data_IF_895481316845
#
_entry.id   IF_895481316845
#
_cell.length_a   1.000
_cell.length_b   1.000
_cell.length_c   1.000
_cell.angle_alpha   90.00
_cell.angle_beta   90.00
_cell.angle_gamma   90.00
#
_symmetry.space_group_name_H-M   'P 1'
#
loop_
_entity.id
_entity.type
_entity.pdbx_description
1 polymer ?
#
# COMPACT_ATOMS: atom_id res chain seq x y z
N UNK A 1 13.00 -18.97 -54.72
CA UNK A 1 13.70 -19.95 -53.61
C UNK A 1 11.65 -19.80 -52.59
N UNK A 2 11.15 -20.97 -53.09
CA UNK A 2 9.71 -21.16 -51.79
C UNK A 2 10.15 -21.51 -50.83
N UNK A 3 9.79 -21.00 -49.44
CA UNK A 3 9.71 -21.39 -48.24
C UNK A 3 8.97 -22.77 -48.13
N UNK A 4 9.07 -23.89 -47.57
CA UNK A 4 8.52 -25.05 -47.63
C UNK A 4 7.00 -24.67 -46.26
N UNK A 5 5.86 -25.10 -46.47
CA UNK A 5 4.95 -24.90 -45.23
C UNK A 5 5.35 -25.64 -44.48
N UNK A 6 4.63 -24.97 -43.16
CA UNK A 6 5.04 -26.10 -42.06
C UNK A 6 4.48 -27.53 -42.07
N UNK A 7 4.83 -28.51 -41.69
CA UNK A 7 3.87 -29.78 -41.66
C UNK A 7 3.23 -29.79 -40.68
N UNK A 8 1.73 -29.73 -40.83
CA UNK A 8 0.69 -29.85 -39.87
C UNK A 8 0.93 -31.53 -39.68
N UNK A 9 0.56 -31.99 -37.78
CA UNK A 9 1.31 -33.35 -37.81
C UNK A 9 -0.25 -33.48 -36.66
N UNK A 10 -1.41 -34.78 -36.18
CA UNK A 10 -2.26 -34.75 -35.36
C UNK A 10 -1.93 -35.29 -34.18
N UNK A 11 -2.07 -34.49 -32.82
CA UNK A 11 -1.38 -34.13 -32.20
C UNK A 11 -2.55 -34.74 -30.90
N UNK A 12 -2.70 -35.18 -29.82
CA UNK A 12 -3.81 -35.55 -28.65
C UNK A 12 -3.26 -34.96 -27.90
N UNK A 13 -4.02 -34.42 -27.05
CA UNK A 13 -4.10 -33.43 -25.78
C UNK A 13 -4.13 -34.18 -24.75
N UNK A 14 -3.07 -34.29 -23.91
CA UNK A 14 -3.10 -34.89 -22.52
C UNK A 14 -3.67 -34.57 -21.34
N UNK A 15 -4.86 -33.30 -21.26
CA UNK A 15 -5.52 -33.23 -20.45
C UNK A 15 -7.24 -34.00 -20.97
N UNK A 16 -7.51 -34.07 -22.35
CA UNK A 16 -8.74 -34.39 -22.96
C UNK A 16 -8.62 -35.60 -23.33
N UNK A 17 -7.33 -36.04 -23.90
CA UNK A 17 -7.39 -36.68 -25.03
C UNK A 17 -8.09 -36.37 -26.56
N UNK A 18 -8.50 -34.97 -26.43
CA UNK A 18 -8.95 -34.61 -27.67
C UNK A 18 -7.48 -34.45 -28.77
N UNK A 19 -8.06 -35.15 -30.17
CA UNK A 19 -7.01 -35.12 -31.03
C UNK A 19 -6.97 -33.83 -32.34
N UNK A 20 -6.00 -33.00 -32.22
CA UNK A 20 -6.81 -32.37 -33.35
C UNK A 20 -4.95 -31.85 -33.96
N UNK A 21 -5.18 -31.35 -35.11
CA UNK A 21 -4.49 -30.58 -36.31
C UNK A 21 -3.45 -29.43 -35.77
N UNK A 22 -2.19 -30.08 -35.32
CA UNK A 22 -1.24 -28.67 -35.24
C UNK A 22 0.07 -28.62 -36.18
N UNK A 23 0.66 -27.56 -35.99
CA UNK A 23 1.75 -27.28 -36.45
C UNK A 23 2.78 -28.19 -35.57
N UNK A 24 4.22 -29.35 -36.55
CA UNK A 24 5.08 -29.59 -35.76
C UNK A 24 6.17 -28.80 -34.92
N UNK A 25 6.26 -27.78 -35.70
CA UNK A 25 7.32 -26.71 -35.33
C UNK A 25 6.58 -25.64 -33.74
N UNK A 26 5.20 -25.98 -33.59
CA UNK A 26 4.36 -25.32 -32.42
C UNK A 26 5.32 -25.14 -30.91
N UNK A 27 5.76 -24.26 -30.15
CA UNK A 27 6.63 -24.88 -28.97
C UNK A 27 5.32 -24.92 -28.20
N UNK A 28 4.14 -24.69 -28.29
CA UNK A 28 2.89 -24.60 -27.60
C UNK A 28 2.09 -24.44 -28.54
N UNK A 29 0.65 -25.35 -27.97
CA UNK A 29 -0.48 -25.63 -28.86
C UNK A 29 -1.79 -25.56 -27.55
N UNK A 30 -2.80 -24.64 -27.90
CA UNK A 30 -4.01 -24.83 -27.10
C UNK A 30 -5.35 -25.46 -27.61
N UNK A 31 -5.83 -26.44 -27.07
CA UNK A 31 -6.65 -27.45 -27.34
C UNK A 31 -8.05 -26.94 -27.13
N UNK A 32 -8.79 -27.09 -28.62
CA UNK A 32 -10.17 -26.68 -29.01
C UNK A 32 -11.26 -27.00 -28.27
N UNK A 33 -10.58 -28.38 -27.41
CA UNK A 33 -12.13 -28.44 -26.60
C UNK A 33 -11.82 -28.21 -25.22
N UNK A 34 -10.73 -28.34 -24.70
CA UNK A 34 -10.67 -28.38 -22.83
C UNK A 34 -9.70 -26.53 -22.94
N UNK A 35 -9.29 -26.13 -24.07
CA UNK A 35 -8.89 -24.46 -23.40
C UNK A 35 -7.44 -24.64 -22.72
N UNK A 36 -6.87 -25.91 -22.21
CA UNK A 36 -5.61 -25.61 -21.77
C UNK A 36 -4.55 -25.87 -22.94
N UNK A 37 -3.53 -25.43 -22.72
CA UNK A 37 -2.42 -24.94 -23.77
C UNK A 37 -1.32 -26.66 -23.02
N UNK A 38 -0.46 -27.07 -24.11
CA UNK A 38 -0.05 -28.41 -24.17
C UNK A 38 1.18 -28.17 -25.46
N UNK A 39 2.28 -29.14 -25.05
CA UNK A 39 3.63 -28.95 -26.28
C UNK A 39 3.59 -29.69 -26.66
N UNK A 40 3.03 -30.03 -27.96
CA UNK A 40 3.12 -31.24 -29.39
C UNK A 40 3.96 -31.96 -29.87
N UNK A 41 5.01 -30.84 -29.11
CA UNK A 41 6.83 -31.91 -29.07
C UNK A 41 7.24 -32.42 -27.54
N UNK A 42 6.50 -32.72 -27.14
CA UNK A 42 6.78 -33.77 -25.65
C UNK A 42 6.62 -35.56 -26.36
N UNK A 43 7.73 -36.34 -25.97
CA UNK A 43 8.45 -37.28 -26.65
C UNK A 43 7.36 -39.06 -25.26
N UNK A 44 6.45 -39.35 -26.14
CA UNK A 44 6.07 -40.03 -25.34
C UNK A 44 6.48 -41.00 -24.00
N UNK A 45 5.93 -40.74 -22.80
CA UNK A 45 6.72 -41.35 -21.91
C UNK A 45 6.59 -43.05 -22.02
N UNK A 46 8.36 -42.99 -21.90
CA UNK A 46 8.71 -45.05 -22.36
C UNK A 46 9.59 -45.39 -22.83
N UNK A 47 10.40 -44.14 -22.11
CA UNK A 47 12.11 -45.11 -22.49
C UNK A 47 12.98 -44.65 -21.09
N UNK A 48 13.55 -45.58 -19.79
CA UNK A 48 14.37 -45.80 -18.97
C UNK A 48 15.39 -44.83 -19.49
N UNK A 49 15.86 -43.92 -19.69
CA UNK A 49 17.41 -43.33 -19.53
C UNK A 49 18.20 -43.00 -18.41
N UNK A 50 18.85 -44.77 -18.14
CA UNK A 50 19.90 -45.39 -17.15
C UNK A 50 20.60 -43.78 -17.48
N UNK A 51 21.07 -42.61 -16.87
CA UNK A 51 21.85 -41.77 -16.33
C UNK A 51 23.39 -43.13 -16.57
N UNK A 52 24.62 -42.30 -17.37
CA UNK A 52 25.71 -43.32 -17.73
C UNK A 52 26.00 -42.92 -16.96
N UNK A 53 26.47 -42.97 -15.71
CA UNK A 53 27.64 -43.35 -14.64
C UNK A 53 28.70 -44.06 -15.60
N UNK A 54 29.58 -43.73 -15.54
CA UNK A 54 31.26 -44.40 -16.04
C UNK A 54 32.50 -43.60 -14.73
N UNK A 55 32.85 -44.14 -14.46
CA UNK A 55 33.31 -44.36 -13.03
C UNK A 55 34.57 -43.72 -12.31
N UNK A 56 34.48 -44.31 -11.03
CA UNK A 56 35.57 -43.87 -9.69
C UNK A 56 37.03 -44.40 -10.28
N UNK A 57 37.66 -43.71 -9.76
CA UNK A 57 39.08 -43.85 -8.71
C UNK A 57 40.02 -42.46 -8.48
N UNK A 58 40.36 -42.52 -6.85
CA UNK A 58 39.97 -42.69 -5.69
C UNK A 58 40.54 -41.86 -4.69
N UNK A 59 40.05 -42.46 -3.28
CA UNK A 59 40.49 -41.75 -1.89
C UNK A 59 40.54 -40.04 -1.74
N UNK A 60 39.70 -39.38 -1.11
CA UNK A 60 40.03 -39.60 0.56
C UNK A 60 40.46 -38.52 1.01
N UNK A 61 40.33 -38.68 2.60
CA UNK A 61 39.35 -38.42 3.80
C UNK A 61 38.46 -37.41 3.88
N UNK A 62 37.14 -37.45 4.64
CA UNK A 62 36.40 -36.77 5.12
C UNK A 62 36.58 -36.00 6.47
N UNK A 63 36.49 -35.32 7.11
CA UNK A 63 36.12 -35.32 8.21
C UNK A 63 34.60 -35.04 8.52
N UNK A 64 33.69 -35.88 9.47
CA UNK A 64 32.83 -36.41 9.76
C UNK A 64 32.55 -34.74 10.51
N UNK A 65 30.80 -34.63 9.81
CA UNK A 65 30.22 -33.15 10.57
C UNK A 65 29.38 -32.83 9.87
N UNK A 66 27.81 -33.31 10.55
CA UNK A 66 26.33 -32.90 9.96
C UNK A 66 25.86 -33.18 8.43
N UNK A 67 25.36 -33.78 8.00
CA UNK A 67 24.46 -33.15 6.87
C UNK A 67 23.68 -32.52 6.83
N UNK A 68 23.73 -31.07 6.23
CA UNK A 68 23.03 -30.13 5.65
C UNK A 68 21.61 -30.24 6.60
N UNK A 69 21.17 -29.81 7.42
CA UNK A 69 19.76 -29.82 8.30
C UNK A 69 19.15 -27.96 7.05
N UNK A 70 20.11 -27.54 6.34
CA UNK A 70 19.68 -26.49 5.96
C UNK A 70 18.93 -26.28 4.61
N UNK A 71 18.18 -27.16 4.88
CA UNK A 71 17.27 -26.90 3.29
C UNK A 71 15.41 -26.79 4.33
N UNK A 72 15.46 -27.16 5.57
CA UNK A 72 13.92 -27.36 5.97
C UNK A 72 13.88 -26.14 6.59
N UNK A 73 13.84 -24.78 6.43
CA UNK A 73 13.82 -23.70 7.06
C UNK A 73 13.54 -22.22 6.37
N UNK A 74 13.43 -22.49 5.07
CA UNK A 74 12.99 -20.84 4.74
C UNK A 74 11.15 -21.00 4.32
N UNK A 75 10.84 -20.63 5.58
CA UNK A 75 9.45 -20.66 5.12
C UNK A 75 8.97 -19.13 4.47
N UNK A 76 8.49 -19.46 3.88
CA UNK A 76 8.22 -18.47 2.73
C UNK A 76 7.25 -17.06 3.81
N UNK A 77 8.25 -16.10 3.74
CA UNK A 77 7.45 -15.10 4.70
C UNK A 77 6.04 -14.29 3.65
N UNK A 78 5.18 -14.33 4.46
CA UNK A 78 3.85 -13.80 4.22
C UNK A 78 3.65 -12.30 4.84
N UNK A 79 2.63 -11.43 4.18
CA UNK A 79 2.61 -9.98 4.55
C UNK A 79 1.27 -9.84 4.23
N UNK A 80 0.44 -9.20 5.28
CA UNK A 80 -0.45 -8.96 4.70
C UNK A 80 -0.97 -7.52 3.88
N UNK A 81 -1.64 -7.59 2.85
CA UNK A 81 -2.03 -6.26 2.05
C UNK A 81 -2.96 -6.04 2.21
N UNK A 82 -3.80 -4.42 2.18
CA UNK A 82 -5.07 -4.29 1.57
C UNK A 82 -5.02 -4.21 0.52
N UNK A 83 -6.26 -4.41 -0.61
CA UNK A 83 -6.32 -3.48 -1.86
C UNK A 83 -6.68 -2.13 -2.05
N UNK A 84 -6.47 -1.78 -3.11
CA UNK A 84 -6.42 0.07 -2.94
C UNK A 84 -8.19 0.69 -3.48
N UNK A 85 -9.02 -0.73 -3.78
CA UNK A 85 -10.63 -0.32 -4.04
C UNK A 85 -11.38 -0.42 -2.79
N UNK A 86 -11.31 -1.84 -2.71
CA UNK A 86 -12.62 -2.74 -1.61
C UNK A 86 -11.76 -2.71 -0.49
N UNK A 87 -10.25 -2.25 -0.35
CA UNK A 87 -9.81 -2.06 1.14
C UNK A 87 -9.56 -3.83 1.99
N UNK A 88 -9.66 -4.63 1.31
CA UNK A 88 -9.84 -5.92 1.79
C UNK A 88 -8.39 -6.12 2.16
N UNK A 89 -8.18 -6.91 3.62
CA UNK A 89 -7.27 -7.29 3.80
C UNK A 89 -6.55 -8.75 3.26
N UNK A 90 -5.66 -9.17 2.62
CA UNK A 90 -5.06 -10.61 2.59
C UNK A 90 -3.60 -10.83 2.22
N UNK A 91 -3.41 -12.10 2.78
CA UNK A 91 -1.94 -12.52 2.96
C UNK A 91 -1.99 -12.68 1.70
N UNK A 92 -0.13 -12.65 1.50
CA UNK A 92 0.68 -12.46 0.19
C UNK A 92 1.85 -13.16 0.57
N UNK A 93 2.32 -14.01 -0.21
CA UNK A 93 3.67 -14.13 -0.26
C UNK A 93 4.45 -12.62 -0.19
N UNK A 94 5.47 -13.18 0.47
CA UNK A 94 7.02 -11.64 0.28
C UNK A 94 7.50 -11.58 -0.83
N UNK A 95 7.57 -12.87 -1.77
CA UNK A 95 8.64 -12.83 -3.05
C UNK A 95 7.41 -12.23 -3.96
N UNK A 96 6.37 -12.28 -3.62
CA UNK A 96 5.33 -12.11 -5.02
C UNK A 96 5.62 -9.96 -5.44
N UNK A 97 5.67 -10.18 -6.57
CA UNK A 97 5.59 -8.86 -7.20
C UNK A 97 4.53 -7.92 -7.28
N UNK A 98 3.35 -8.95 -7.82
CA UNK A 98 1.90 -8.61 -7.66
C UNK A 98 0.96 -8.78 -7.23
N UNK A 99 -0.40 -8.85 -7.08
CA UNK A 99 -1.51 -9.91 -6.69
C UNK A 99 -2.47 -9.22 -7.10
N UNK A 100 -3.69 -10.15 -6.90
CA UNK A 100 -5.10 -9.87 -7.61
C UNK A 100 -5.74 -9.64 -6.71
N UNK A 101 -6.60 -8.90 -6.12
CA UNK A 101 -7.25 -9.03 -4.94
C UNK A 101 -8.40 -9.60 -4.35
N UNK A 102 -8.57 -10.58 -4.21
CA UNK A 102 -9.99 -11.84 -3.88
C UNK A 102 -10.84 -11.36 -3.84
N UNK A 103 -11.28 -10.05 -3.63
CA UNK A 103 -12.62 -9.76 -3.42
C UNK A 103 -13.18 -8.50 -4.94
N UNK A 104 -12.25 -7.61 -5.31
CA UNK A 104 -12.85 -7.14 -6.63
C UNK A 104 -11.96 -7.37 -7.62
N UNK A 105 -10.83 -8.43 -7.71
CA UNK A 105 -9.84 -8.89 -8.64
C UNK A 105 -9.47 -8.02 -9.26
N UNK A 106 -8.87 -6.50 -8.53
CA UNK A 106 -8.26 -5.15 -9.21
C UNK A 106 -6.84 -5.86 -8.76
N UNK A 107 -6.00 -5.39 -9.67
CA UNK A 107 -4.16 -5.50 -9.73
C UNK A 107 -3.78 -4.65 -8.72
N UNK A 108 -3.29 -5.10 -7.95
CA UNK A 108 -2.16 -4.85 -7.03
C UNK A 108 -0.88 -5.42 -7.54
N UNK A 109 0.24 -4.20 -7.45
CA UNK A 109 1.47 -3.95 -7.11
C UNK A 109 2.08 -3.90 -5.88
N UNK A 110 3.09 -5.00 -5.60
CA UNK A 110 3.95 -5.33 -4.61
C UNK A 110 5.18 -4.60 -4.22
N UNK A 111 5.63 -4.08 -5.89
CA UNK A 111 7.11 -4.02 -6.28
C UNK A 111 7.60 -2.74 -5.44
N UNK A 112 8.82 -2.93 -5.00
CA UNK A 112 9.61 -2.06 -4.29
C UNK A 112 10.06 -0.90 -4.81
N UNK A 113 9.86 0.44 -5.29
CA UNK A 113 10.10 1.66 -6.11
C UNK A 113 11.48 2.42 -5.60
N UNK A 114 12.45 2.39 -6.25
CA UNK A 114 13.17 3.22 -6.10
C UNK A 114 13.38 4.28 -7.10
N UNK A 115 13.08 5.94 -6.68
CA UNK A 115 13.34 6.57 -7.60
C UNK A 115 14.79 7.62 -7.78
N UNK A 116 15.35 7.01 -8.60
CA UNK A 116 17.03 8.00 -8.37
C UNK A 116 16.82 9.01 -9.91
N UNK A 117 16.34 9.22 -10.71
CA UNK A 117 15.24 10.24 -11.49
C UNK A 117 14.44 10.81 -11.50
N UNK A 118 13.40 12.06 -12.14
CA UNK A 118 12.84 12.77 -12.49
C UNK A 118 11.46 11.85 -12.80
N UNK A 119 10.64 11.55 -11.67
CA UNK A 119 9.44 10.62 -12.21
C UNK A 119 7.99 11.53 -11.46
N UNK A 120 7.04 11.49 -12.89
CA UNK A 120 6.32 12.11 -13.22
C UNK A 120 4.54 11.36 -12.86
N UNK A 121 5.15 10.23 -13.39
CA UNK A 121 3.49 9.31 -13.29
C UNK A 121 3.31 9.15 -11.65
N UNK A 122 1.92 8.43 -11.64
CA UNK A 122 1.26 8.32 -10.41
C UNK A 122 2.29 6.65 -10.05
N UNK A 123 2.30 6.70 -9.30
CA UNK A 123 2.93 5.74 -8.33
C UNK A 123 2.17 4.81 -7.36
N UNK A 124 0.93 3.97 -7.62
CA UNK A 124 0.68 3.31 -6.71
C UNK A 124 0.93 1.71 -6.32
N UNK A 125 1.08 1.05 -5.32
CA UNK A 125 2.20 0.31 -4.90
C UNK A 125 1.65 0.06 -3.07
N UNK A 126 1.97 -1.23 -2.82
CA UNK A 126 2.04 -1.94 -1.64
C UNK A 126 3.28 -2.02 -1.44
N UNK A 127 4.35 -1.77 -1.83
CA UNK A 127 5.76 -1.88 -1.35
C UNK A 127 6.46 -0.54 -0.78
N UNK A 128 7.88 -0.47 -0.80
CA UNK A 128 8.08 0.75 -0.35
C UNK A 128 8.48 1.21 -1.43
N UNK A 129 8.39 3.07 -1.37
CA UNK A 129 9.04 3.87 -1.95
C UNK A 129 9.77 4.44 -1.67
N UNK A 130 11.42 4.10 -2.30
CA UNK A 130 12.62 5.15 -1.91
C UNK A 130 12.77 6.54 -3.09
N UNK A 131 12.40 7.73 -2.62
CA UNK A 131 12.86 8.67 -3.70
C UNK A 131 14.37 8.99 -2.53
N UNK A 132 15.19 8.80 -3.46
CA UNK A 132 17.28 9.35 -3.11
C UNK A 132 16.96 10.85 -3.34
N UNK A 133 17.82 10.86 -3.07
CA UNK A 133 18.78 12.61 -2.97
C UNK A 133 18.86 13.09 -4.34
N UNK A 134 19.07 12.46 -5.24
CA UNK A 134 19.00 12.56 -6.86
C UNK A 134 17.44 13.03 -7.50
N UNK A 135 16.60 12.21 -6.81
CA UNK A 135 14.89 11.98 -7.52
C UNK A 135 14.99 12.87 -7.36
N UNK A 136 13.62 13.65 -8.07
CA UNK A 136 12.56 14.37 -8.28
C UNK A 136 11.44 13.49 -8.32
N UNK A 137 10.11 13.72 -7.05
CA UNK A 137 8.89 13.16 -7.84
C UNK A 137 7.78 13.74 -7.62
N UNK A 138 7.84 14.75 -8.69
CA UNK A 138 6.53 15.38 -9.80
C UNK A 138 5.02 14.73 -10.07
N UNK A 139 4.89 13.57 -9.05
CA UNK A 139 3.54 13.35 -9.27
C UNK A 139 2.20 13.47 -8.81
N UNK A 140 1.30 13.17 -9.65
CA UNK A 140 -0.20 13.91 -8.73
C UNK A 140 -0.60 13.40 -7.55
N UNK A 141 -0.10 11.89 -7.48
CA UNK A 141 -0.67 11.05 -6.50
C UNK A 141 -0.33 9.63 -6.28
N UNK A 142 1.08 9.75 -5.15
CA UNK A 142 1.52 8.75 -4.59
C UNK A 142 1.26 7.86 -3.51
N UNK A 143 0.48 6.37 -3.67
CA UNK A 143 0.16 5.93 -2.70
C UNK A 143 1.42 4.71 -2.56
N UNK A 144 1.64 4.60 -1.04
CA UNK A 144 2.63 3.30 -1.12
C UNK A 144 2.08 2.85 0.00
N UNK A 145 3.30 1.66 0.86
CA UNK A 145 2.79 1.20 2.26
C UNK A 145 3.86 1.95 3.14
N UNK A 146 5.27 1.59 2.60
CA UNK A 146 6.28 2.32 3.11
C UNK A 146 7.14 3.44 2.25
N UNK A 147 7.28 4.45 2.77
CA UNK A 147 8.51 5.53 2.31
C UNK A 147 9.37 6.17 2.96
N UNK A 148 10.60 6.02 2.37
CA UNK A 148 12.00 7.00 2.36
C UNK A 148 11.80 7.91 1.51
N UNK A 149 12.24 9.43 1.75
CA UNK A 149 12.15 9.87 1.39
C UNK A 149 13.48 10.93 1.53
N UNK A 150 14.54 11.21 0.72
CA UNK A 150 15.48 11.50 0.31
C UNK A 150 15.65 12.63 -0.75
N UNK A 151 14.60 12.67 -1.26
CA UNK A 151 14.89 13.54 -2.62
C UNK A 151 13.82 14.87 -2.58
N UNK A 152 13.73 15.26 -3.34
CA UNK A 152 12.30 16.55 -4.16
C UNK A 152 11.14 16.01 -4.27
N UNK A 153 9.91 16.17 -3.72
CA UNK A 153 8.63 15.52 -3.20
C UNK A 153 7.88 16.87 -3.61
N UNK A 154 7.18 16.79 -4.95
CA UNK A 154 6.25 17.81 -5.29
C UNK A 154 5.29 17.11 -5.91
N UNK A 155 4.73 16.32 -4.98
CA UNK A 155 3.14 16.36 -5.36
C UNK A 155 2.61 15.16 -3.90
N UNK A 156 1.47 15.09 -4.03
CA UNK A 156 0.64 14.07 -2.82
C UNK A 156 1.01 12.73 -2.72
N UNK A 157 1.47 12.78 -1.46
CA UNK A 157 2.00 11.17 -0.85
C UNK A 157 0.70 10.95 0.22
N UNK A 158 0.54 9.58 -0.07
CA UNK A 158 -0.13 8.68 0.71
C UNK A 158 0.28 7.41 1.09
N UNK A 159 1.06 7.50 2.61
CA UNK A 159 1.32 5.95 2.87
C UNK A 159 0.48 5.32 4.11
N UNK A 160 0.26 4.40 3.76
CA UNK A 160 -0.58 3.36 4.81
C UNK A 160 0.16 2.94 6.02
N UNK A 161 1.42 2.85 6.12
CA UNK A 161 2.09 2.29 7.24
C UNK A 161 3.00 3.20 7.89
N UNK A 162 4.21 3.74 7.25
CA UNK A 162 5.02 4.51 8.06
C UNK A 162 5.84 5.58 7.11
N UNK A 163 6.11 7.05 7.11
CA UNK A 163 7.28 7.62 6.28
C UNK A 163 8.06 7.67 7.00
N UNK A 164 9.41 7.60 6.66
CA UNK A 164 10.95 8.08 7.01
C UNK A 164 11.33 9.27 6.09
N UNK A 165 11.19 10.43 6.80
CA UNK A 165 11.71 12.00 5.80
C UNK A 165 13.36 11.85 6.38
N UNK A 166 14.07 12.10 5.25
CA UNK A 166 15.42 12.43 5.82
C UNK A 166 15.59 13.33 4.28
N UNK A 167 15.10 14.61 3.63
CA UNK A 167 14.81 15.66 3.09
C UNK A 167 14.83 17.17 3.94
N UNK A 168 15.81 17.84 2.83
CA UNK A 168 15.58 19.02 3.14
C UNK A 168 15.35 20.02 1.99
N UNK A 169 14.28 20.56 2.96
CA UNK A 169 13.69 21.62 1.34
C UNK A 169 12.19 21.77 1.72
N UNK A 170 11.38 22.06 0.81
CA UNK A 170 9.97 22.39 0.71
C UNK A 170 9.43 20.79 0.34
N UNK A 171 7.87 20.98 0.75
CA UNK A 171 6.91 19.90 0.37
C UNK A 171 5.71 20.44 -0.04
N UNK A 172 5.49 21.36 -1.31
CA UNK A 172 4.27 21.84 -1.50
C UNK A 172 3.09 20.86 -1.50
N UNK A 173 2.85 19.67 -1.62
CA UNK A 173 1.70 18.60 -1.94
C UNK A 173 1.28 18.12 -0.15
N UNK A 174 0.52 17.47 -0.47
CA UNK A 174 -0.12 16.64 0.60
C UNK A 174 0.53 15.64 1.22
N UNK A 175 0.73 15.33 2.59
CA UNK A 175 0.89 14.56 3.13
C UNK A 175 0.09 13.37 3.85
N UNK A 176 0.05 12.34 3.81
CA UNK A 176 -1.12 11.56 4.29
C UNK A 176 -0.09 10.26 4.76
N UNK A 177 -0.21 9.61 5.90
CA UNK A 177 0.49 8.58 6.99
C UNK A 177 -0.17 8.50 7.77
N UNK A 178 0.23 6.90 8.47
CA UNK A 178 -0.10 6.59 9.78
C UNK A 178 0.93 6.74 10.87
N UNK A 179 2.53 6.16 10.38
CA UNK A 179 3.13 6.95 11.11
C UNK A 179 4.15 7.71 10.34
N UNK A 180 4.58 8.77 10.89
CA UNK A 180 5.64 9.58 10.43
C UNK A 180 7.09 10.12 11.60
N UNK A 181 8.26 9.41 10.75
CA UNK A 181 9.54 9.58 11.28
C UNK A 181 10.56 10.73 10.32
N UNK A 182 10.78 12.32 11.05
CA UNK A 182 11.35 12.79 10.58
C UNK A 182 12.63 13.03 11.42
N UNK A 183 13.87 12.46 10.12
CA UNK A 183 15.41 12.17 11.00
C UNK A 183 15.79 13.45 11.52
N UNK A 184 17.15 13.57 11.80
CA UNK A 184 17.65 14.38 12.46
C UNK A 184 18.31 15.36 11.89
N UNK A 185 18.60 14.97 10.52
CA UNK A 185 19.33 15.91 8.99
C UNK A 185 17.97 16.39 8.40
N UNK A 186 16.71 16.37 8.40
CA UNK A 186 15.89 16.68 7.89
C UNK A 186 15.60 18.13 8.59
N UNK A 187 15.14 18.64 7.09
CA UNK A 187 14.93 20.22 7.42
C UNK A 187 13.52 20.07 6.53
N UNK A 188 12.53 20.30 6.63
CA UNK A 188 11.44 20.01 5.76
C UNK A 188 10.29 21.12 6.39
N UNK A 189 9.46 21.88 4.75
CA UNK A 189 8.61 23.10 5.25
C UNK A 189 7.36 22.36 4.49
N UNK A 190 6.28 22.00 4.56
CA UNK A 190 5.04 21.87 4.64
C UNK A 190 4.63 23.45 4.04
N UNK A 191 3.69 23.19 2.85
CA UNK A 191 2.58 24.16 2.69
C UNK A 191 1.62 23.81 2.99
N UNK A 192 1.08 22.57 3.04
CA UNK A 192 -0.13 21.94 3.27
C UNK A 192 -0.37 21.41 4.70
N UNK A 193 -1.61 20.97 4.73
CA UNK A 193 -2.10 20.41 5.76
C UNK A 193 -1.36 18.55 6.11
N UNK A 194 -0.36 17.93 7.09
CA UNK A 194 -0.49 17.34 6.92
C UNK A 194 -0.86 15.88 8.10
N UNK A 195 -1.13 15.63 7.22
CA UNK A 195 -2.30 14.20 8.03
C UNK A 195 -2.14 13.15 8.58
N UNK A 196 -1.56 13.07 10.00
CA UNK A 196 -0.86 11.54 10.38
C UNK A 196 -1.77 10.83 11.66
N UNK A 197 -1.10 9.42 12.07
CA UNK A 197 -1.81 9.09 13.22
C UNK A 197 -0.96 9.76 14.69
N UNK A 198 0.43 9.08 14.49
CA UNK A 198 1.66 9.67 15.34
C UNK A 198 2.94 9.63 14.37
N UNK A 199 3.74 10.76 15.12
CA UNK A 199 4.61 11.29 14.52
C UNK A 199 6.00 11.69 15.48
N UNK A 200 7.13 11.21 14.94
CA UNK A 200 8.11 11.23 15.75
C UNK A 200 8.89 12.49 15.15
N UNK A 201 9.47 13.09 15.80
CA UNK A 201 10.23 14.51 15.12
C UNK A 201 11.77 14.77 15.63
N UNK A 202 12.76 14.65 15.26
CA UNK A 202 14.35 14.23 15.45
C UNK A 202 14.79 15.51 14.57
N UNK A 203 14.79 16.21 13.54
CA UNK A 203 14.92 17.10 12.52
C UNK A 203 14.11 18.28 12.70
N UNK A 204 14.08 19.02 11.67
CA UNK A 204 13.47 20.37 11.49
C UNK A 204 11.86 20.41 10.88
N UNK A 205 10.87 20.77 11.21
CA UNK A 205 9.90 20.76 10.19
C UNK A 205 9.15 21.92 10.90
N UNK A 206 8.57 22.58 9.90
CA UNK A 206 7.35 23.81 9.81
C UNK A 206 5.95 22.65 8.83
N UNK A 207 5.29 23.01 9.30
CA UNK A 207 3.83 22.16 8.95
C UNK A 207 2.76 22.81 9.94
N UNK A 208 1.35 22.44 9.10
CA UNK A 208 0.28 22.34 10.05
C UNK A 208 -0.36 21.03 10.10
N UNK A 209 0.07 20.29 11.28
CA UNK A 209 0.08 18.84 11.60
C UNK A 209 -1.45 18.98 11.73
N UNK A 210 -2.13 17.68 11.64
CA UNK A 210 -3.32 17.30 12.04
C UNK A 210 -2.95 15.64 12.18
N UNK A 211 -2.62 15.31 13.81
CA UNK A 211 -2.36 14.04 14.47
C UNK A 211 -3.81 13.63 15.19
N UNK A 212 -3.60 12.34 14.88
CA UNK A 212 -4.93 11.28 15.43
C UNK A 212 -4.69 11.21 16.69
N UNK A 213 -3.44 11.08 16.58
CA UNK A 213 -2.70 9.90 17.70
C UNK A 213 -1.46 11.11 18.65
N UNK A 214 -0.47 10.28 18.75
CA UNK A 214 0.28 11.15 19.41
C UNK A 214 1.51 11.83 18.83
N UNK A 215 2.03 12.93 19.25
CA UNK A 215 3.34 13.74 18.54
C UNK A 215 4.51 13.67 19.66
N UNK A 216 5.81 13.00 19.00
CA UNK A 216 6.69 13.14 20.26
C UNK A 216 7.87 14.14 19.43
N UNK A 217 8.11 14.41 20.29
CA UNK A 217 9.67 15.91 19.71
C UNK A 217 10.44 15.14 20.52
N UNK A 218 11.74 14.93 19.48
CA UNK A 218 13.00 14.26 20.39
C UNK A 218 13.75 15.79 20.76
N UNK A 219 15.08 15.15 21.64
CA UNK A 219 15.77 16.12 22.03
C UNK A 219 16.40 17.04 21.03
N UNK A 220 16.51 16.79 19.53
CA UNK A 220 17.14 17.88 18.30
C UNK A 220 15.42 18.41 17.59
N UNK A 221 14.70 17.67 18.07
CA UNK A 221 13.22 18.31 17.20
C UNK A 221 12.94 19.71 17.17
N UNK A 222 12.63 20.65 16.37
CA UNK A 222 12.31 21.98 16.30
C UNK A 222 10.90 21.60 15.15
N UNK A 223 10.14 22.07 15.96
CA UNK A 223 8.65 21.88 15.14
C UNK A 223 8.03 23.22 15.26
N UNK A 224 8.18 24.17 14.19
CA UNK A 224 6.86 24.87 14.03
C UNK A 224 6.14 25.10 12.99
N UNK A 225 4.54 25.67 13.52
CA UNK A 225 3.31 25.98 13.02
C UNK A 225 2.70 25.20 14.11
N UNK A 226 1.26 25.04 13.46
CA UNK A 226 -0.25 24.89 13.91
C UNK A 226 -0.19 23.20 14.43
N UNK A 227 -0.41 22.75 15.31
CA UNK A 227 -0.56 21.31 15.33
C UNK A 227 -2.05 21.13 16.43
N UNK A 228 -2.32 20.25 15.55
CA UNK A 228 -3.59 19.08 15.85
C UNK A 228 -3.54 18.40 16.53
N UNK A 229 -3.28 17.96 17.66
CA UNK A 229 -2.60 16.21 18.31
C UNK A 229 -4.12 15.98 19.32
N UNK A 230 -4.18 14.23 19.48
CA UNK A 230 -4.58 13.59 20.80
C UNK A 230 -3.80 14.02 22.00
N UNK A 231 -2.34 13.94 22.16
CA UNK A 231 -1.47 14.15 23.27
C UNK A 231 0.12 14.41 22.06
N UNK A 232 0.87 15.38 22.88
CA UNK A 232 2.47 15.84 22.65
C UNK A 232 3.08 15.53 23.93
N UNK A 233 4.37 14.74 23.33
CA UNK A 233 5.45 14.41 24.37
C UNK A 233 6.44 14.94 23.61
N UNK A 234 6.91 16.14 24.67
CA UNK A 234 8.35 16.98 24.45
C UNK A 234 9.50 16.57 25.15
N UNK A 235 10.65 15.45 25.14
CA UNK A 235 11.76 15.51 25.36
C UNK A 235 12.39 16.36 25.80
N UNK A 236 13.41 16.10 26.78
CA UNK A 236 14.10 17.57 26.80
C UNK A 236 15.21 18.13 25.99
N UNK A 237 15.00 19.28 25.53
CA UNK A 237 15.63 20.23 24.24
C UNK A 237 14.99 20.19 23.30
N UNK A 238 13.94 19.45 22.90
CA UNK A 238 13.19 20.17 21.78
C UNK A 238 12.15 21.72 21.85
N UNK A 239 11.81 21.58 20.71
CA UNK A 239 11.72 23.13 21.03
C UNK A 239 10.21 23.10 20.02
N UNK A 240 9.05 23.59 20.28
CA UNK A 240 7.90 23.69 19.54
C UNK A 240 8.05 25.19 19.56
N UNK A 241 7.07 25.74 18.70
CA UNK A 241 6.97 27.13 18.24
C UNK A 241 5.59 27.26 17.05
N UNK A 242 4.47 27.68 18.00
CA UNK A 242 3.21 27.49 17.12
C UNK A 242 1.86 27.20 17.57
N UNK A 243 1.03 27.12 17.17
CA UNK A 243 -0.30 26.88 17.53
C UNK A 243 -0.73 25.26 17.85
N UNK A 244 -0.65 25.13 19.58
CA UNK A 244 -0.86 23.94 19.89
C UNK A 244 -2.29 23.29 20.15
N UNK A 245 -3.19 22.86 19.74
CA UNK A 245 -4.61 22.26 20.05
C UNK A 245 -4.78 20.96 20.00
N UNK A 246 -4.72 20.74 21.41
CA UNK A 246 -4.75 19.49 22.33
C UNK A 246 -6.37 18.95 22.39
N UNK A 247 -7.07 17.82 21.90
CA UNK A 247 -8.49 17.19 21.65
C UNK A 247 -8.83 17.91 20.04
N UNK A 248 -9.17 16.74 19.52
CA UNK A 248 -10.86 16.98 18.73
C UNK A 248 -11.45 15.72 19.27
N UNK A 249 -12.22 15.71 19.76
CA UNK A 249 -13.78 15.77 19.63
C UNK A 249 -14.57 14.51 18.34
N UNK A 250 -14.44 13.63 19.77
CA UNK A 250 -15.65 13.11 19.55
C UNK A 250 -16.53 13.04 20.97
N UNK A 251 -16.07 15.02 21.16
CA UNK A 251 -17.52 15.34 21.93
C UNK A 251 -18.49 15.69 20.97
N UNK A 252 -19.59 14.66 20.27
CA UNK A 252 -20.79 15.03 20.42
C UNK A 252 -21.31 16.09 22.03
N UNK A 253 -21.20 17.48 21.81
CA UNK A 253 -21.64 17.61 23.09
C UNK A 253 -23.31 17.86 22.52
N UNK A 254 -23.94 16.56 22.86
CA UNK A 254 -25.42 15.99 22.74
C UNK A 254 -25.78 15.10 23.83
N UNK A 255 -24.65 14.97 24.37
CA UNK A 255 -24.73 13.97 26.08
C UNK A 255 -24.75 14.31 26.96
N UNK A 256 -25.01 15.57 27.55
CA UNK A 256 -24.54 16.37 28.56
C UNK A 256 -25.72 17.03 29.12
N UNK A 257 -26.94 16.65 28.28
CA UNK A 257 -28.14 16.98 29.42
C UNK A 257 -28.97 15.76 29.65
N UNK A 258 -28.59 15.82 31.01
CA UNK A 258 -30.28 14.65 31.65
C UNK A 258 -31.09 15.00 30.60
N UNK A 259 -31.48 14.47 30.22
CA UNK A 259 -33.21 14.20 29.60
C UNK A 259 -33.97 14.27 30.74
N UNK A 260 -34.41 15.78 31.18
CA UNK A 260 -35.21 15.86 32.51
C UNK A 260 -36.60 15.40 31.59
N UNK A 261 -37.24 14.06 32.49
CA UNK A 261 -38.36 13.94 32.53
C UNK A 261 -39.13 14.66 32.73
N UNK A 262 -39.63 15.27 31.85
CA UNK A 262 -40.88 15.84 32.30
C UNK A 262 -42.05 15.53 32.02
N UNK A 263 -42.59 15.25 33.37
CA UNK A 263 -43.87 14.04 33.76
C UNK A 263 -44.88 15.35 33.10
N UNK A 264 -45.82 14.43 32.04
CA UNK A 264 -47.50 15.10 32.02
C UNK A 264 -48.06 15.28 33.03
N UNK A 265 -48.27 16.26 33.06
CA UNK A 265 -49.99 16.74 33.64
C UNK A 265 -50.46 18.31 32.64
N UNK A 266 -51.75 18.19 33.12
CA UNK A 266 -52.91 18.33 31.89
C UNK A 266 -53.23 20.00 32.15
N UNK A 267 -54.01 20.33 31.14
CA UNK A 267 -55.29 20.83 30.42
C UNK A 267 -55.23 22.87 31.51
N UNK A 268 -55.61 23.72 30.26
CA UNK A 268 -56.49 24.34 30.49
C UNK A 268 -57.03 25.41 29.68
N UNK A 269 -57.98 25.05 28.72
CA UNK A 269 -58.90 25.92 27.72
C UNK A 269 -59.03 27.57 28.17
N UNK A 270 -58.73 28.35 27.26
CA UNK A 270 -60.13 29.26 27.22
C UNK A 270 -60.39 29.89 26.11
N UNK A 271 -61.02 29.83 24.90
CA UNK A 271 -62.17 30.80 24.19
C UNK A 271 -61.30 31.74 23.59
N UNK A 272 -61.35 31.61 21.92
CA UNK A 272 -62.13 32.30 21.15
C UNK A 272 -62.10 33.60 21.15
N UNK A 273 -62.22 34.42 19.88
CA UNK A 273 -63.12 33.90 18.75
C UNK A 273 -62.19 34.98 17.61
N UNK A 274 -62.07 33.95 16.18
CA UNK A 274 -62.38 34.48 14.74
C UNK A 274 -62.05 35.96 14.59
N UNK A 275 -61.22 35.97 13.51
CA UNK A 275 -61.21 37.40 12.76
C UNK A 275 -60.56 36.52 11.31
N UNK A 276 -61.54 36.55 10.26
CA UNK A 276 -61.53 36.45 8.95
C UNK A 276 -60.69 37.62 8.18
N UNK A 277 -59.99 37.65 7.76
CA UNK A 277 -60.94 37.65 5.84
C UNK A 277 -59.25 37.51 5.02
N UNK A 278 -58.90 36.58 4.14
CA UNK A 278 -59.60 36.85 2.80
C UNK A 278 -57.97 36.97 2.12
N UNK A 279 -57.38 35.98 1.30
CA UNK A 279 -56.49 36.05 -0.02
C UNK A 279 -57.00 36.94 -0.84
N UNK A 280 -56.17 37.98 -1.80
CA UNK A 280 -56.65 38.39 -3.43
C UNK A 280 -55.03 38.04 -4.33
N UNK A 281 -55.09 37.88 -5.65
CA UNK A 281 -53.98 37.59 -6.11
C UNK A 281 -53.82 38.85 -7.01
N UNK A 282 -52.19 38.35 -8.05
CA UNK A 282 -52.04 38.46 -9.22
C UNK A 282 -52.40 39.96 -9.92
N UNK A 283 -51.15 40.52 -10.31
CA UNK A 283 -50.96 41.71 -11.80
C UNK A 283 -49.23 41.22 -11.97
#
# INVERSE_FOLDING_TARGET
MAKPLPAKVSVECPHCGFKQMDYAAAKSTMCRQCGRYFSPSAPKPGLKLRVKEEPATAAAPEPRGFPKLGAIWSKPRTRVVACFECKRKHEVSDASMSTNCPGCSAHIDLRDYKITTSFSRSIRTRGELHLTAKGDLSSTSVVCRSALVEGKLRGNLECEESATIDFVGKIPGRLIARYVSVERKADVQCFRRVRVANIDIKGRMAAEIIATGAVNIHKTGVLEGNVTAKSITIDKGGVFSGQLVIGQADLTQAELLPQEKLATAPVRESNLPAAAVQALPAT
#
